data_IF_728581020721
#
_entry.id   IF_728581020721
#
_cell.length_a   1.000
_cell.length_b   1.000
_cell.length_c   1.000
_cell.angle_alpha   90.00
_cell.angle_beta   90.00
_cell.angle_gamma   90.00
#
_symmetry.space_group_name_H-M   'P 1'
#
loop_
_entity.id
_entity.type
_entity.pdbx_description
1 polymer ?
#
# COMPACT_ATOMS: atom_id res chain seq x y z
N UNK A 1 -0.49 1.54 14.24
CA UNK A 1 0.49 0.87 14.26
C UNK A 1 1.18 -0.40 14.63
N UNK A 2 0.95 -0.86 15.80
CA UNK A 2 1.14 -2.25 16.68
C UNK A 2 -0.23 -2.57 16.55
N UNK A 3 -1.18 -2.98 15.83
CA UNK A 3 -2.19 -3.78 15.13
C UNK A 3 -1.69 -4.35 13.80
N UNK A 4 -1.52 -3.06 13.12
CA UNK A 4 -0.53 -4.01 11.56
C UNK A 4 0.88 -4.83 11.95
N UNK A 5 1.52 -4.18 13.04
CA UNK A 5 2.64 -5.74 13.13
C UNK A 5 2.38 -6.81 13.74
N UNK A 6 1.58 -6.90 14.40
CA UNK A 6 1.09 -7.77 15.05
C UNK A 6 0.23 -8.66 13.95
N UNK A 7 -0.68 -7.93 13.13
CA UNK A 7 -1.42 -8.77 12.20
C UNK A 7 -0.48 -9.87 10.85
N UNK A 8 0.73 -8.89 10.77
CA UNK A 8 1.45 -8.86 10.00
C UNK A 8 2.64 -10.42 10.72
N UNK A 9 3.34 -9.85 11.82
CA UNK A 9 3.68 -11.11 12.54
C UNK A 9 2.96 -12.39 12.75
N UNK A 10 1.63 -12.75 12.48
CA UNK A 10 1.18 -13.45 12.84
C UNK A 10 0.37 -14.16 11.44
N UNK A 11 0.27 -13.29 10.71
CA UNK A 11 0.61 -13.91 8.74
C UNK A 11 1.25 -14.15 8.22
N UNK A 12 2.02 -13.07 8.38
CA UNK A 12 3.37 -13.37 7.04
C UNK A 12 4.48 -14.81 7.25
N UNK A 13 4.19 -15.19 8.49
CA UNK A 13 4.88 -16.80 8.62
C UNK A 13 4.21 -17.62 7.83
N UNK A 14 2.90 -17.66 8.30
CA UNK A 14 1.68 -18.76 7.19
C UNK A 14 2.15 -18.48 5.24
N UNK A 15 1.76 -17.26 4.83
CA UNK A 15 2.23 -16.83 4.14
C UNK A 15 3.69 -17.31 3.31
N UNK A 16 4.89 -17.61 4.33
CA UNK A 16 6.12 -17.60 3.95
C UNK A 16 6.26 -19.20 3.78
N UNK A 17 5.35 -19.74 4.23
CA UNK A 17 5.09 -21.53 4.31
C UNK A 17 4.26 -21.91 2.97
N UNK A 18 3.24 -20.81 2.54
CA UNK A 18 2.74 -21.23 1.25
C UNK A 18 3.53 -20.92 -0.17
N UNK A 19 4.35 -20.08 0.38
CA UNK A 19 5.58 -19.32 -0.78
C UNK A 19 4.60 -18.53 -1.15
N UNK A 20 3.31 -17.53 -0.87
CA UNK A 20 2.83 -16.71 -1.88
C UNK A 20 2.23 -16.07 -0.53
N UNK A 21 2.15 -14.76 -1.07
CA UNK A 21 1.05 -13.85 -0.30
C UNK A 21 1.50 -12.33 -0.83
N UNK A 22 0.12 -11.90 -0.64
CA UNK A 22 0.07 -10.12 -0.88
C UNK A 22 -0.04 -9.36 0.20
N UNK A 23 0.55 -8.63 0.95
CA UNK A 23 0.30 -7.64 2.44
C UNK A 23 0.23 -6.55 1.65
N UNK A 24 -0.93 -5.40 1.51
CA UNK A 24 -1.23 -4.46 1.06
C UNK A 24 -1.14 -3.49 2.55
N UNK A 25 -0.39 -2.01 2.80
CA UNK A 25 -0.89 -1.48 4.09
C UNK A 25 -1.04 0.01 3.49
N UNK A 26 -1.82 0.22 4.12
CA UNK A 26 -3.03 1.31 3.91
C UNK A 26 -1.61 2.46 4.20
N UNK A 27 -0.79 3.58 3.82
CA UNK A 27 -0.28 4.46 4.08
C UNK A 27 -1.21 6.07 3.79
N UNK A 28 -0.15 6.75 3.65
CA UNK A 28 -1.16 8.66 3.47
C UNK A 28 0.56 8.98 2.86
N UNK A 29 0.05 9.92 1.78
CA UNK A 29 1.49 10.80 1.20
C UNK A 29 1.12 12.01 1.81
N UNK A 30 -0.11 12.48 3.06
CA UNK A 30 0.51 13.54 4.19
C UNK A 30 1.82 13.83 4.63
N UNK A 31 2.25 15.69 3.84
CA UNK A 31 3.28 16.06 4.70
C UNK A 31 3.10 17.23 4.95
N UNK A 32 3.44 17.58 5.53
CA UNK A 32 3.62 18.92 6.53
C UNK A 32 2.21 19.48 6.97
N UNK A 33 1.01 18.76 7.82
CA UNK A 33 0.22 19.19 7.86
C UNK A 33 -0.30 19.20 9.26
N UNK A 34 0.64 20.30 9.84
CA UNK A 34 0.24 19.96 11.34
C UNK A 34 -1.26 20.05 12.31
N UNK A 35 -2.33 19.92 11.49
CA UNK A 35 -2.76 19.90 12.74
C UNK A 35 -3.52 17.56 12.04
N UNK A 36 -2.67 17.45 11.25
CA UNK A 36 -2.75 15.69 11.28
C UNK A 36 -1.39 15.49 12.23
N UNK A 37 -0.93 15.94 12.89
CA UNK A 37 0.09 15.27 13.34
C UNK A 37 0.48 13.82 13.74
N UNK A 38 -0.56 13.40 14.36
CA UNK A 38 -0.65 11.97 15.12
C UNK A 38 -0.68 11.19 14.34
N UNK A 39 -1.41 11.38 12.78
CA UNK A 39 -1.95 10.84 12.46
C UNK A 39 -0.90 10.30 11.15
N UNK A 40 -0.17 11.69 10.72
CA UNK A 40 1.32 11.49 9.91
C UNK A 40 2.17 10.81 10.07
N UNK A 41 2.49 10.74 11.90
CA UNK A 41 3.81 9.97 12.18
C UNK A 41 3.27 8.49 12.63
N UNK A 42 2.14 8.20 12.83
CA UNK A 42 1.28 7.07 12.46
C UNK A 42 1.47 5.90 11.20
N UNK A 43 0.98 7.02 10.30
CA UNK A 43 1.24 6.61 8.44
C UNK A 43 3.04 6.30 8.14
N UNK A 44 3.94 7.46 8.77
CA UNK A 44 5.31 7.18 8.65
C UNK A 44 6.02 5.69 9.32
N UNK A 45 5.01 5.58 10.76
CA UNK A 45 5.32 4.13 10.94
C UNK A 45 5.25 3.01 10.09
N UNK A 46 4.12 3.31 9.20
CA UNK A 46 3.78 2.04 8.33
C UNK A 46 4.55 2.21 7.16
N UNK A 47 5.43 3.03 6.57
CA UNK A 47 6.11 2.67 5.95
C UNK A 47 7.44 3.09 6.02
N UNK A 48 7.87 3.33 7.50
CA UNK A 48 9.11 2.40 7.81
C UNK A 48 9.06 1.10 8.26
N UNK A 49 7.79 0.05 8.44
CA UNK A 49 7.70 -0.85 9.05
C UNK A 49 7.78 -1.18 7.59
N UNK A 50 7.49 -1.07 6.75
CA UNK A 50 7.05 -2.24 5.63
C UNK A 50 8.35 -1.99 4.65
N UNK A 51 8.99 -0.93 4.30
CA UNK A 51 10.84 -0.75 4.22
C UNK A 51 11.63 -1.27 4.75
N UNK A 52 11.48 -1.32 6.04
CA UNK A 52 12.69 -2.60 6.63
C UNK A 52 12.07 -3.76 6.41
N UNK A 53 10.85 -4.55 6.36
CA UNK A 53 10.50 -5.11 6.45
C UNK A 53 10.93 -6.31 5.17
N UNK A 54 10.03 -5.49 4.18
CA UNK A 54 10.58 -5.68 2.66
C UNK A 54 11.50 -6.47 2.18
N UNK A 55 13.13 -6.24 2.67
CA UNK A 55 13.98 -6.72 1.94
C UNK A 55 14.06 -8.69 2.59
N UNK A 56 13.46 -8.46 3.76
CA UNK A 56 13.32 -10.21 4.27
C UNK A 56 12.47 -11.18 3.53
N UNK A 57 11.38 -10.39 2.79
CA UNK A 57 10.90 -11.28 1.85
C UNK A 57 11.38 -11.53 0.57
N UNK A 58 12.48 -11.37 0.20
CA UNK A 58 13.06 -11.52 -1.26
C UNK A 58 12.77 -13.07 -1.44
N UNK A 59 12.22 -13.15 -2.61
CA UNK A 59 12.70 -14.92 -3.09
C UNK A 59 11.44 -15.48 -2.34
N UNK A 60 10.86 -14.89 -1.71
CA UNK A 60 9.94 -15.96 -0.91
C UNK A 60 8.35 -16.12 -1.43
N UNK A 61 8.13 -15.73 -2.49
CA UNK A 61 6.72 -15.76 -3.31
C UNK A 61 5.69 -14.83 -2.26
N UNK A 62 5.95 -13.72 -1.66
CA UNK A 62 5.35 -13.42 -0.18
C UNK A 62 6.04 -11.80 -0.94
N UNK A 63 4.75 -11.00 -1.24
CA UNK A 63 4.98 -9.88 -0.88
C UNK A 63 4.48 -8.73 -0.24
N UNK A 64 5.12 -7.39 0.32
CA UNK A 64 4.46 -6.32 1.33
C UNK A 64 4.64 -5.24 0.13
N UNK A 65 3.65 -4.26 -0.04
CA UNK A 65 3.86 -2.99 -0.29
C UNK A 65 3.30 -1.76 0.36
N UNK A 66 2.98 -0.81 -0.16
CA UNK A 66 2.56 0.57 0.75
C UNK A 66 1.60 0.70 -0.45
N UNK A 67 0.32 1.40 -0.20
CA UNK A 67 -0.90 1.72 -0.94
C UNK A 67 -1.41 3.70 -0.26
N UNK A 68 -0.83 4.43 -0.74
CA UNK A 68 -1.94 5.82 -0.76
C UNK A 68 -3.39 5.47 -1.72
N UNK A 69 -4.46 5.30 -1.14
CA UNK A 69 -5.53 5.65 -1.61
C UNK A 69 -5.79 7.19 -2.14
N UNK A 70 -5.16 7.85 -1.70
CA UNK A 70 -5.68 9.56 -1.66
C UNK A 70 -6.53 10.26 -0.97
N UNK A 71 -6.91 11.31 -0.98
CA UNK A 71 -7.95 12.23 -0.04
C UNK A 71 -9.32 11.96 -0.68
N UNK A 72 -10.19 10.45 -0.26
CA UNK A 72 -11.76 10.28 -1.11
C UNK A 72 -12.92 10.95 0.08
N UNK A 73 -13.90 10.95 -0.36
CA UNK A 73 -15.21 11.52 0.23
C UNK A 73 -15.66 10.04 0.85
N UNK A 74 -15.15 9.89 2.33
CA UNK A 74 -15.42 8.87 3.08
C UNK A 74 -15.69 9.42 4.53
N UNK A 75 -16.18 8.55 5.51
CA UNK A 75 -16.10 9.06 7.01
C UNK A 75 -15.23 9.81 7.69
N UNK A 76 -13.81 9.20 7.44
CA UNK A 76 -12.78 10.00 7.70
C UNK A 76 -12.25 10.74 6.92
N UNK A 77 -12.67 10.99 5.44
CA UNK A 77 -12.18 12.02 4.57
C UNK A 77 -12.89 13.48 4.61
N UNK A 78 -14.12 12.97 4.95
CA UNK A 78 -15.05 14.29 4.77
C UNK A 78 -15.64 14.84 3.54
N UNK A 79 -16.82 15.22 3.60
CA UNK A 79 -17.62 15.74 2.48
C UNK A 79 -16.40 16.51 1.22
N UNK A 80 -15.70 16.80 1.99
CA UNK A 80 -14.93 18.22 0.94
C UNK A 80 -13.80 17.58 0.33
N UNK A 81 -13.23 15.95 0.94
CA UNK A 81 -12.44 15.33 -0.41
C UNK A 81 -12.52 15.75 -1.33
N UNK A 82 -11.42 15.53 -2.47
CA UNK A 82 -11.62 15.47 -4.04
C UNK A 82 -11.95 14.44 -4.56
N UNK A 83 -11.50 13.23 -4.10
CA UNK A 83 -11.56 12.10 -4.55
C UNK A 83 -12.74 11.21 -4.48
N UNK A 84 -13.15 10.38 -5.45
CA UNK A 84 -14.84 9.84 -4.97
C UNK A 84 -14.21 8.15 -5.00
N UNK A 85 -14.21 7.17 -3.61
CA UNK A 85 -14.47 6.37 -3.15
C UNK A 85 -13.71 5.00 -4.34
N UNK A 86 -14.58 5.29 -5.45
CA UNK A 86 -14.35 4.38 -6.53
C UNK A 86 -13.30 4.88 -7.37
N UNK A 87 -12.69 5.73 -7.47
CA UNK A 87 -11.55 6.41 -7.91
C UNK A 87 -10.31 5.79 -7.86
N UNK A 88 -10.20 4.34 -6.70
CA UNK A 88 -9.06 3.85 -6.18
C UNK A 88 -8.97 2.53 -7.26
N UNK A 89 -9.55 2.33 -7.96
CA UNK A 89 -9.62 1.60 -8.91
C UNK A 89 -9.14 1.87 -10.46
N UNK A 90 -8.42 1.31 -10.74
CA UNK A 90 -7.72 0.06 -10.87
C UNK A 90 -6.40 -0.16 -9.99
N UNK A 91 -5.97 1.30 -9.75
CA UNK A 91 -4.50 1.53 -8.48
C UNK A 91 -4.67 0.93 -7.52
N UNK A 92 -5.44 0.63 -6.88
CA UNK A 92 -5.66 0.00 -5.47
C UNK A 92 -5.61 -1.95 -5.76
N UNK A 93 -5.80 -2.52 -6.37
CA UNK A 93 -5.73 -3.35 -7.00
C UNK A 93 -4.32 -4.22 -7.47
N UNK A 94 -3.82 -2.87 -7.82
CA UNK A 94 -2.33 -3.04 -8.57
C UNK A 94 -1.07 -4.38 -7.75
N UNK A 95 -1.28 -3.34 -6.50
CA UNK A 95 -0.13 -3.99 -5.63
C UNK A 95 -0.88 -5.20 -4.71
N UNK A 96 -1.64 -5.93 -4.90
CA UNK A 96 -2.37 -7.24 -4.35
C UNK A 96 -2.19 -8.16 -5.50
N UNK A 97 -2.02 -7.67 -7.20
CA UNK A 97 -2.37 -8.82 -8.48
C UNK A 97 -1.00 -8.98 -8.72
N UNK A 98 -0.16 -7.84 -8.86
CA UNK A 98 1.52 -7.83 -9.00
C UNK A 98 2.10 -9.19 -8.69
N UNK A 99 2.88 -9.98 -9.73
CA UNK A 99 3.48 -11.35 -9.35
C UNK A 99 5.01 -11.08 -9.67
N UNK A 100 5.59 -9.92 -9.39
CA UNK A 100 7.47 -9.74 -10.03
C UNK A 100 8.41 -10.19 -8.74
N UNK A 101 7.63 -10.92 -7.37
CA UNK A 101 8.51 -10.87 -6.37
C UNK A 101 9.28 -9.54 -5.60
N UNK A 102 8.85 -8.23 -6.30
CA UNK A 102 9.11 -6.68 -5.36
C UNK A 102 8.27 -6.49 -4.50
N UNK A 103 8.84 -6.28 -3.30
CA UNK A 103 8.44 -5.35 -1.66
C UNK A 103 9.08 -4.38 -1.92
N UNK A 104 8.36 -3.24 -0.86
CA UNK A 104 8.32 -2.16 -0.48
C UNK A 104 8.39 -1.16 -1.73
N UNK A 105 7.66 -1.44 -2.41
CA UNK A 105 7.02 -0.04 -3.21
C UNK A 105 6.05 0.76 -2.90
N UNK A 106 5.81 1.74 -3.19
CA UNK A 106 4.70 2.34 -2.69
C UNK A 106 3.77 3.03 -4.30
N UNK A 107 2.64 2.71 -3.94
CA UNK A 107 1.66 3.00 -4.85
C UNK A 107 0.73 4.15 -4.34
N UNK A 108 0.49 4.79 -5.31
CA UNK A 108 -0.31 5.56 -5.11
C UNK A 108 -1.44 5.82 -6.58
N UNK A 109 -2.73 5.03 -5.83
CA UNK A 109 -3.78 4.80 -6.30
C UNK A 109 -4.33 5.84 -7.58
N UNK A 110 -4.61 7.24 -7.45
CA UNK A 110 -4.90 7.82 -8.29
C UNK A 110 -3.56 7.98 -9.52
N UNK A 111 -2.55 7.91 -9.48
CA UNK A 111 -1.84 8.02 -10.44
C UNK A 111 -2.00 6.71 -11.53
N UNK A 112 -3.09 5.87 -11.31
CA UNK A 112 -3.88 4.73 -12.02
C UNK A 112 -4.95 5.02 -12.27
N UNK A 113 -5.42 6.35 -12.28
CA UNK A 113 -7.07 6.98 -12.84
C UNK A 113 -7.36 6.43 -14.41
N UNK A 114 -8.68 6.03 -14.54
CA UNK A 114 -8.68 5.96 -15.89
C UNK A 114 -7.84 4.85 -16.68
N UNK A 115 -6.94 4.14 -16.34
CA UNK A 115 -5.97 2.94 -17.16
C UNK A 115 -7.45 1.89 -17.04
N UNK A 116 -6.96 0.76 -18.06
CA UNK A 116 -7.31 -0.40 -17.60
C UNK A 116 -6.50 -0.95 -16.56
N UNK A 117 -7.08 -2.05 -15.85
CA UNK A 117 -6.26 -2.88 -15.51
C UNK A 117 -4.72 -3.94 -15.38
N UNK A 118 -5.07 -4.07 -17.06
CA UNK A 118 -3.49 -4.15 -17.67
C UNK A 118 -2.33 -3.52 -17.70
N UNK A 119 -2.93 -2.08 -17.86
CA UNK A 119 -2.10 -0.89 -18.42
C UNK A 119 -1.70 -0.58 -16.52
N UNK A 120 -2.17 -0.60 -16.16
CA UNK A 120 -2.20 -0.49 -14.47
C UNK A 120 -1.04 -1.61 -13.99
N UNK A 121 -1.57 -2.68 -14.31
CA UNK A 121 -0.12 -3.37 -13.77
C UNK A 121 1.04 -3.11 -14.68
N UNK A 122 1.41 -3.22 -16.26
CA UNK A 122 2.21 -2.76 -16.18
C UNK A 122 2.67 -1.74 -15.94
N UNK A 123 2.10 -0.26 -15.88
CA UNK A 123 2.79 0.62 -15.30
C UNK A 123 3.26 0.22 -13.70
N UNK A 124 2.73 -0.49 -12.84
CA UNK A 124 2.76 -0.82 -11.49
C UNK A 124 3.89 -1.72 -11.52
N UNK A 125 4.64 -2.61 -12.46
CA UNK A 125 5.42 -3.12 -12.65
C UNK A 125 7.03 -2.52 -12.79
N UNK A 126 6.68 -0.98 -13.31
CA UNK A 126 7.87 -0.57 -13.50
C UNK A 126 8.63 0.66 -12.09
N UNK A 127 7.51 0.29 -10.81
CA UNK A 127 7.80 0.99 -9.83
C UNK A 127 9.10 0.18 -9.34
N UNK A 128 9.98 1.01 -8.47
CA UNK A 128 11.12 0.70 -7.49
C UNK A 128 11.24 1.10 -6.00
N UNK A 129 11.05 0.26 -5.49
CA UNK A 129 11.07 -0.05 -3.94
C UNK A 129 11.83 1.56 -3.33
#
# INVERSE_FOLDING_TARGET
MISLARICNRLVPLMLEQRWGRVVNLTSGIADQPQLTAYAVSKAAVDKYVRDFAPSLSGSGVMMNLLDPGWLRTDLGGPNAPGDPASVIPGGLVPALLDDGISGRFFRAQDYAGLSLADALALGATLKP
#
